data_IF_553318230195
#
_entry.id   IF_553318230195
#
_cell.length_a   1.000
_cell.length_b   1.000
_cell.length_c   1.000
_cell.angle_alpha   90.00
_cell.angle_beta   90.00
_cell.angle_gamma   90.00
#
_symmetry.space_group_name_H-M   'P 1'
#
loop_
_entity.id
_entity.type
_entity.pdbx_description
1 polymer ?
#
# COMPACT_ATOMS: atom_id res chain seq x y z
N UNK A 1 -29.68 -34.20 -2.59
CA UNK A 1 -28.80 -33.97 -4.03
C UNK A 1 -29.34 -31.89 -4.43
N UNK A 2 -28.88 -30.81 -4.97
CA UNK A 2 -29.19 -29.93 -5.34
C UNK A 2 -27.76 -29.67 -6.23
N UNK A 3 -28.21 -29.45 -7.73
CA UNK A 3 -26.89 -28.94 -8.56
C UNK A 3 -27.35 -27.63 -8.77
N UNK A 4 -26.18 -26.77 -8.37
CA UNK A 4 -25.83 -25.49 -8.79
C UNK A 4 -25.40 -25.38 -10.04
N UNK A 5 -26.33 -25.43 -11.28
CA UNK A 5 -25.94 -25.86 -12.51
C UNK A 5 -25.49 -24.42 -12.85
N UNK A 6 -24.04 -24.29 -12.86
CA UNK A 6 -23.63 -22.81 -13.29
C UNK A 6 -23.87 -22.41 -14.77
N UNK A 7 -24.11 -21.82 -15.58
CA UNK A 7 -24.13 -21.52 -17.41
C UNK A 7 -23.09 -21.45 -17.78
N UNK A 8 -22.83 -22.53 -18.18
CA UNK A 8 -21.22 -22.68 -19.26
C UNK A 8 -21.18 -21.44 -20.44
N UNK A 9 -20.95 -20.31 -20.47
CA UNK A 9 -20.91 -19.12 -21.71
C UNK A 9 -20.44 -19.46 -22.89
N UNK A 10 -21.68 -20.00 -23.74
CA UNK A 10 -21.01 -20.09 -25.08
C UNK A 10 -20.43 -19.63 -25.97
N UNK A 11 -20.63 -18.01 -25.70
CA UNK A 11 -20.07 -17.16 -26.77
C UNK A 11 -18.61 -16.58 -26.29
N UNK A 12 -17.81 -16.42 -27.71
CA UNK A 12 -16.38 -16.22 -27.26
C UNK A 12 -15.99 -14.71 -26.22
N UNK A 13 -15.44 -15.13 -25.78
CA UNK A 13 -15.07 -14.07 -24.44
C UNK A 13 -13.97 -13.15 -25.33
N UNK A 14 -14.43 -11.86 -25.25
CA UNK A 14 -13.57 -10.80 -26.43
C UNK A 14 -13.32 -9.90 -24.92
N UNK A 15 -11.59 -10.40 -24.73
CA UNK A 15 -11.05 -10.21 -23.35
C UNK A 15 -11.24 -10.90 -21.83
N UNK A 16 -10.45 -10.84 -20.84
CA UNK A 16 -10.66 -10.96 -19.90
C UNK A 16 -10.79 -9.52 -19.07
N UNK A 17 -11.50 -8.80 -18.50
CA UNK A 17 -10.91 -7.76 -17.09
C UNK A 17 -11.30 -8.09 -15.71
N UNK A 18 -9.60 -7.49 -15.19
CA UNK A 18 -10.04 -7.84 -13.30
C UNK A 18 -10.49 -6.60 -13.05
N UNK A 19 -11.21 -6.62 -11.90
CA UNK A 19 -12.06 -5.21 -11.43
C UNK A 19 -11.44 -5.45 -9.76
N UNK A 20 -11.48 -4.62 -8.82
CA UNK A 20 -10.37 -5.18 -7.64
C UNK A 20 -11.26 -3.78 -6.65
N UNK A 21 -12.03 -4.16 -5.48
CA UNK A 21 -11.91 -3.63 -3.95
C UNK A 21 -10.40 -3.37 -3.52
N UNK A 22 -9.76 -2.33 -2.95
CA UNK A 22 -8.42 -2.12 -2.32
C UNK A 22 -8.67 -1.14 -1.51
N UNK A 23 -7.91 -1.62 -0.45
CA UNK A 23 -8.19 -0.63 1.07
C UNK A 23 -7.13 1.17 0.33
N UNK A 24 -7.07 1.53 1.60
CA UNK A 24 -6.36 2.86 0.67
C UNK A 24 -4.36 2.81 1.09
N UNK A 25 -4.72 1.67 1.97
CA UNK A 25 -3.56 1.16 1.95
C UNK A 25 -2.48 0.06 0.42
N UNK A 26 -3.66 0.12 0.08
CA UNK A 26 -3.00 -0.97 -1.20
C UNK A 26 -3.78 -2.40 -1.25
N UNK A 27 -4.26 -2.98 0.15
CA UNK A 27 -4.26 -4.05 0.60
C UNK A 27 -5.75 -4.61 -0.33
N UNK A 28 -5.94 -5.73 -1.16
CA UNK A 28 -7.15 -5.75 -1.70
C UNK A 28 -8.11 -6.79 -0.77
N UNK A 29 -9.41 -6.20 -1.29
CA UNK A 29 -10.76 -6.71 -0.25
C UNK A 29 -11.68 -7.05 -1.02
N UNK A 30 -11.21 -7.39 -2.23
CA UNK A 30 -12.13 -8.68 -3.45
C UNK A 30 -12.06 -8.33 -4.50
N UNK A 31 -11.92 -9.38 -5.35
CA UNK A 31 -11.65 -9.00 -6.56
C UNK A 31 -12.83 -9.88 -8.04
N UNK A 32 -12.86 -9.56 -9.15
CA UNK A 32 -13.43 -10.04 -10.12
C UNK A 32 -12.96 -10.10 -11.41
N UNK A 33 -12.86 -11.50 -12.10
CA UNK A 33 -12.69 -11.29 -13.38
C UNK A 33 -13.90 -11.76 -13.93
N UNK A 34 -13.52 -10.70 -15.08
CA UNK A 34 -15.28 -10.91 -16.05
C UNK A 34 -15.23 -10.89 -17.37
N UNK A 35 -15.96 -10.72 -18.15
CA UNK A 35 -15.77 -10.33 -19.51
C UNK A 35 -15.65 -8.58 -19.48
N UNK A 36 -14.25 -8.39 -20.64
CA UNK A 36 -14.22 -7.33 -21.32
C UNK A 36 -14.80 -6.13 -21.49
N UNK A 37 -16.36 -6.63 -21.83
CA UNK A 37 -17.33 -5.74 -22.75
C UNK A 37 -18.17 -4.92 -21.94
N UNK A 38 -18.46 -5.09 -20.40
CA UNK A 38 -18.93 -4.15 -19.34
C UNK A 38 -18.23 -3.08 -19.40
N UNK A 39 -18.94 -1.72 -19.25
CA UNK A 39 -18.08 -0.33 -18.53
C UNK A 39 -17.82 -0.49 -17.07
N UNK A 40 -16.48 -0.47 -17.25
CA UNK A 40 -15.67 -0.13 -15.91
C UNK A 40 -16.95 0.20 -14.02
N UNK A 41 -17.60 1.38 -14.60
CA UNK A 41 -17.93 1.65 -13.57
C UNK A 41 -19.13 0.85 -13.28
N UNK A 42 -19.77 -0.08 -14.44
CA UNK A 42 -20.79 -1.06 -13.68
C UNK A 42 -19.96 -2.29 -13.11
N UNK A 43 -18.84 -2.67 -13.51
CA UNK A 43 -18.24 -3.91 -13.16
C UNK A 43 -17.73 -3.17 -11.47
N UNK A 44 -17.26 -2.15 -11.66
CA UNK A 44 -17.27 -1.49 -10.09
C UNK A 44 -18.45 -1.58 -9.10
N UNK A 45 -19.58 -1.43 -9.97
CA UNK A 45 -20.81 -1.30 -9.03
C UNK A 45 -21.78 -2.66 -8.93
N UNK A 46 -21.13 -3.39 -9.50
CA UNK A 46 -21.04 -5.17 -9.33
C UNK A 46 -20.96 -5.61 -8.20
N UNK A 47 -19.42 -4.91 -8.30
CA UNK A 47 -18.41 -5.85 -7.06
C UNK A 47 -18.68 -5.37 -5.80
N UNK A 48 -18.91 -3.85 -5.58
CA UNK A 48 -19.11 -3.35 -4.58
C UNK A 48 -20.92 -3.49 -3.86
N UNK A 49 -21.76 -3.43 -5.07
CA UNK A 49 -23.37 -4.37 -4.59
C UNK A 49 -23.07 -5.46 -3.49
N UNK A 50 -22.35 -6.35 -3.86
CA UNK A 50 -21.85 -7.63 -3.10
C UNK A 50 -21.43 -7.41 -2.09
N UNK A 51 -19.93 -6.55 -1.93
CA UNK A 51 -19.28 -6.98 -1.00
C UNK A 51 -19.34 -5.65 0.51
N UNK A 52 -20.53 -4.82 -0.54
CA UNK A 52 -20.50 -3.36 0.84
C UNK A 52 -21.28 -3.45 1.79
N UNK A 53 -21.71 -4.69 2.05
CA UNK A 53 -22.39 -5.04 3.17
C UNK A 53 -21.49 -5.77 4.68
N UNK A 54 -20.26 -6.50 3.76
CA UNK A 54 -19.70 -7.15 4.66
C UNK A 54 -18.67 -6.32 5.01
N UNK A 55 -18.25 -5.07 4.80
CA UNK A 55 -17.29 -3.71 4.95
C UNK A 55 -18.57 -2.88 5.25
N UNK A 56 -18.96 -3.23 6.73
CA UNK A 56 -19.08 -1.94 7.46
C UNK A 56 -19.02 -0.54 8.30
N UNK A 57 -17.57 -0.58 7.91
CA UNK A 57 -16.49 0.41 8.09
C UNK A 57 -16.70 1.59 6.82
N UNK A 58 -17.14 1.44 6.02
CA UNK A 58 -16.62 2.19 5.08
C UNK A 58 -17.38 3.20 5.10
N UNK A 59 -16.28 4.23 5.21
CA UNK A 59 -16.90 6.19 4.41
C UNK A 59 -16.73 6.46 3.58
N UNK A 60 -15.80 5.85 1.98
CA UNK A 60 -15.42 6.41 1.12
C UNK A 60 -15.54 5.24 0.11
N UNK A 61 -15.94 6.14 -0.93
CA UNK A 61 -15.54 4.87 -2.49
C UNK A 61 -14.91 6.57 -3.38
N UNK A 62 -13.49 6.05 -3.36
CA UNK A 62 -12.70 7.06 -4.36
C UNK A 62 -12.34 6.56 -5.59
N UNK A 63 -12.45 7.02 -6.67
CA UNK A 63 -12.28 6.41 -8.30
C UNK A 63 -12.27 7.61 -8.96
N UNK A 64 -11.62 7.61 -10.47
CA UNK A 64 -11.62 8.67 -11.62
C UNK A 64 -12.86 9.09 -12.08
N UNK A 65 -12.44 9.75 -12.74
CA UNK A 65 -14.18 10.44 -13.44
C UNK A 65 -14.90 9.68 -13.84
N UNK A 66 -14.75 8.43 -14.52
CA UNK A 66 -15.39 6.97 -15.20
C UNK A 66 -16.37 6.55 -13.86
N UNK A 67 -16.10 6.62 -12.77
CA UNK A 67 -16.65 5.79 -11.83
C UNK A 67 -17.51 7.01 -11.16
N UNK A 68 -18.08 7.97 -11.97
CA UNK A 68 -19.32 9.03 -11.64
C UNK A 68 -20.81 8.58 -11.62
N UNK A 69 -20.57 7.32 -12.24
CA UNK A 69 -22.28 6.03 -12.59
C UNK A 69 -22.58 5.32 -11.23
N UNK A 70 -21.37 5.42 -10.18
CA UNK A 70 -21.44 4.86 -8.82
C UNK A 70 -22.44 5.76 -7.95
N UNK A 71 -22.71 7.16 -8.05
CA UNK A 71 -22.92 8.17 -7.29
C UNK A 71 -24.71 7.67 -6.36
N UNK A 72 -25.22 6.97 -7.52
CA UNK A 72 -26.87 6.37 -6.50
C UNK A 72 -26.31 5.24 -5.73
N UNK A 73 -25.27 4.27 -6.18
CA UNK A 73 -25.15 3.68 -5.06
C UNK A 73 -24.27 3.71 -3.41
N UNK A 74 -23.70 5.04 -3.97
CA UNK A 74 -22.79 5.48 -2.53
C UNK A 74 -23.60 5.91 -1.65
N UNK A 75 -24.81 6.88 -2.30
CA UNK A 75 -25.80 7.41 -1.92
C UNK A 75 -26.57 6.59 -1.27
N UNK A 76 -27.65 5.30 -1.64
CA UNK A 76 -28.47 4.76 -0.98
C UNK A 76 -27.13 4.16 0.27
N UNK A 77 -26.37 4.18 0.15
CA UNK A 77 -25.31 3.06 1.38
C UNK A 77 -24.88 4.43 2.18
N UNK A 78 -24.86 5.00 2.17
CA UNK A 78 -24.41 6.77 3.08
C UNK A 78 -23.06 6.51 2.83
N UNK A 79 -22.62 6.01 1.78
CA UNK A 79 -20.87 6.33 1.62
C UNK A 79 -20.55 7.51 0.58
N UNK A 80 -19.60 8.51 1.37
CA UNK A 80 -18.93 9.57 0.17
C UNK A 80 -18.02 9.01 -1.10
N UNK A 81 -19.14 9.41 -2.29
CA UNK A 81 -18.26 9.30 -3.16
C UNK A 81 -17.24 10.01 -3.86
N UNK A 82 -15.89 9.96 -4.01
CA UNK A 82 -14.78 11.25 -3.85
C UNK A 82 -14.11 10.93 -5.26
N UNK A 83 -14.49 11.74 -6.49
CA UNK A 83 -14.27 11.68 -7.97
C UNK A 83 -12.55 12.31 -8.39
N UNK A 84 -11.42 12.00 -8.15
CA UNK A 84 -10.56 12.27 -8.06
C UNK A 84 -10.43 12.49 -10.29
N UNK A 85 -9.83 14.00 -10.29
CA UNK A 85 -9.45 14.32 -11.75
C UNK A 85 -8.05 14.75 -11.37
N UNK A 86 -7.75 14.83 -12.31
CA UNK A 86 -6.29 15.76 -12.86
C UNK A 86 -6.55 17.18 -12.75
N UNK A 87 -5.74 17.88 -12.57
CA UNK A 87 -6.09 19.90 -12.44
C UNK A 87 -6.20 20.41 -13.66
N UNK A 88 -7.12 21.00 -14.18
CA UNK A 88 -7.30 21.49 -15.31
C UNK A 88 -6.18 22.11 -15.80
N UNK A 89 -5.63 22.02 -17.10
CA UNK A 89 -4.79 22.63 -18.06
C UNK A 89 -3.35 21.65 -17.91
N UNK A 90 -3.44 20.79 -17.32
CA UNK A 90 -2.41 19.47 -16.86
C UNK A 90 -2.78 18.50 -18.28
N UNK A 91 -1.78 18.14 -19.40
CA UNK A 91 -1.61 17.29 -20.28
C UNK A 91 -0.84 16.00 -19.76
N UNK A 92 -0.77 15.09 -20.29
CA UNK A 92 0.09 13.61 -20.01
C UNK A 92 -0.73 13.02 -18.71
N UNK A 93 0.02 11.94 -18.00
CA UNK A 93 -0.29 11.65 -17.44
C UNK A 93 -0.27 11.74 -15.94
N UNK A 94 -0.93 12.64 -15.02
CA UNK A 94 -1.43 13.24 -13.95
C UNK A 94 -1.31 11.85 -13.25
N UNK A 95 -0.37 11.79 -11.95
CA UNK A 95 -0.81 11.00 -11.05
C UNK A 95 -2.00 11.14 -9.98
N UNK A 96 -2.98 10.21 -9.67
CA UNK A 96 -4.15 10.51 -9.00
C UNK A 96 -4.18 10.12 -7.88
N UNK A 97 -3.63 11.15 -6.43
CA UNK A 97 -3.62 10.65 -5.36
C UNK A 97 -5.34 10.62 -5.05
N UNK A 98 -5.54 8.98 -4.08
CA UNK A 98 -4.78 8.19 -3.97
C UNK A 98 -4.44 6.74 -5.39
N UNK A 99 -5.26 7.10 -6.09
CA UNK A 99 -5.47 6.09 -6.97
C UNK A 99 -4.09 4.86 -6.92
N UNK A 100 -3.61 5.77 -7.36
CA UNK A 100 -1.77 5.60 -7.81
C UNK A 100 -1.51 4.70 -6.51
N UNK A 101 -1.59 4.42 -5.52
CA UNK A 101 -0.75 3.59 -4.71
C UNK A 101 -1.01 2.38 -5.00
N UNK A 102 -2.32 1.75 -5.32
CA UNK A 102 -2.52 0.42 -6.14
C UNK A 102 -2.28 -0.15 -6.96
N UNK A 103 -1.79 1.18 -8.17
CA UNK A 103 -1.42 1.00 -9.58
C UNK A 103 0.32 0.60 -9.62
N UNK A 104 0.69 1.21 -8.36
CA UNK A 104 2.18 0.91 -7.90
C UNK A 104 2.45 -0.41 -7.25
N UNK A 105 1.54 -1.09 -6.41
CA UNK A 105 1.50 -2.24 -5.92
C UNK A 105 1.62 -3.24 -6.81
N UNK A 106 1.02 -3.27 -8.05
CA UNK A 106 0.43 -4.16 -9.15
C UNK A 106 1.57 -3.84 -9.85
N UNK A 107 2.40 -2.80 -10.29
CA UNK A 107 3.25 -2.69 -11.52
C UNK A 107 4.64 -3.47 -10.78
N UNK A 108 5.07 -3.31 -9.53
CA UNK A 108 6.07 -3.69 -8.67
C UNK A 108 5.46 -5.68 -8.85
N UNK A 109 4.38 -5.84 -8.50
CA UNK A 109 3.95 -7.36 -8.61
C UNK A 109 4.79 -8.03 -9.53
N UNK A 110 5.32 -7.58 -10.81
CA UNK A 110 5.95 -8.54 -11.77
C UNK A 110 4.61 -8.60 -12.91
N UNK A 111 3.70 -8.00 -12.85
CA UNK A 111 3.07 -8.20 -14.06
C UNK A 111 3.12 -6.76 -14.89
N UNK A 112 4.04 -7.28 -16.34
CA UNK A 112 5.12 -6.27 -16.63
C UNK A 112 4.69 -5.22 -17.23
N UNK A 113 4.52 -3.73 -17.53
CA UNK A 113 4.93 -2.98 -17.83
C UNK A 113 4.29 -1.90 -17.83
N UNK A 114 3.87 -0.74 -16.72
CA UNK A 114 3.55 0.38 -16.70
C UNK A 114 3.93 1.43 -15.62
N UNK A 115 3.93 2.72 -15.34
CA UNK A 115 4.57 3.64 -14.26
C UNK A 115 4.06 4.78 -13.96
N UNK A 116 4.02 5.46 -12.84
CA UNK A 116 3.44 5.63 -12.07
C UNK A 116 3.73 7.10 -11.13
N UNK A 117 3.26 7.40 -9.56
CA UNK A 117 3.33 8.87 -9.15
C UNK A 117 2.52 8.81 -7.59
N UNK A 118 2.80 9.42 -6.48
CA UNK A 118 2.23 9.16 -4.84
C UNK A 118 1.45 9.58 -3.68
N UNK A 119 0.98 8.96 -3.04
CA UNK A 119 -0.10 9.88 -1.66
C UNK A 119 0.71 9.89 -0.50
N UNK A 120 0.06 10.50 0.41
CA UNK A 120 0.74 10.91 1.27
C UNK A 120 -0.09 11.52 2.84
N UNK A 121 0.16 11.53 4.02
CA UNK A 121 -1.16 11.36 4.77
C UNK A 121 -1.05 13.03 5.23
N UNK A 122 -1.54 13.93 5.94
CA UNK A 122 -1.24 15.09 6.92
C UNK A 122 -2.31 15.92 7.72
N UNK A 123 -1.62 16.56 8.79
CA UNK A 123 -2.40 16.94 9.69
C UNK A 123 -3.23 18.73 9.08
N UNK A 124 -3.84 19.40 9.79
CA UNK A 124 -3.89 20.79 9.17
C UNK A 124 -2.76 21.33 9.98
N UNK A 125 -1.77 21.74 9.68
CA UNK A 125 -0.68 22.93 10.06
C UNK A 125 0.16 23.79 9.19
N UNK A 126 -0.08 24.84 8.98
CA UNK A 126 0.75 25.76 8.51
C UNK A 126 0.67 26.03 6.54
N UNK A 127 0.77 27.34 5.96
CA UNK A 127 1.41 27.23 4.79
C UNK A 127 2.55 27.88 5.13
N UNK A 128 3.29 27.34 4.42
CA UNK A 128 5.13 28.57 3.56
C UNK A 128 4.41 29.55 2.47
N UNK A 129 4.87 30.25 2.44
CA UNK A 129 4.68 31.33 1.22
C UNK A 129 5.87 31.82 0.40
N UNK A 130 5.62 32.20 -0.93
CA UNK A 130 6.93 32.46 -1.71
C UNK A 130 7.52 31.39 -2.30
N UNK A 131 8.28 31.71 -3.31
CA UNK A 131 8.61 32.41 -4.45
C UNK A 131 8.48 32.06 -5.97
N UNK A 132 8.50 32.99 -7.17
CA UNK A 132 8.64 33.04 -7.95
C UNK A 132 9.69 32.74 -8.61
N UNK A 133 10.03 31.66 -9.29
CA UNK A 133 11.10 32.05 -10.70
C UNK A 133 10.81 31.75 -11.52
N UNK A 134 11.79 31.41 -12.72
CA UNK A 134 11.72 32.06 -14.18
C UNK A 134 12.54 30.57 -14.48
N UNK A 135 11.62 30.23 -15.87
CA UNK A 135 12.70 29.09 -16.56
C UNK A 135 12.78 29.79 -17.84
N UNK A 136 13.62 29.58 -18.77
CA UNK A 136 14.28 29.75 -19.97
C UNK A 136 13.60 28.93 -21.42
N UNK A 137 13.75 29.02 -22.37
CA UNK A 137 13.76 28.69 -23.24
C UNK A 137 14.63 27.85 -23.98
N UNK A 138 15.26 26.45 -24.34
CA UNK A 138 15.95 25.89 -25.89
C UNK A 138 15.67 25.37 -26.25
N UNK A 139 15.83 24.80 -27.37
CA UNK A 139 15.06 24.41 -28.46
C UNK A 139 14.57 22.93 -28.82
N UNK A 140 13.89 22.78 -30.35
CA UNK A 140 13.60 21.43 -31.34
C UNK A 140 14.52 21.00 -32.03
N UNK A 141 14.83 20.51 -32.05
CA UNK A 141 15.34 18.93 -33.61
C UNK A 141 14.80 17.86 -33.86
N UNK A 142 14.31 17.67 -34.43
CA UNK A 142 13.30 16.46 -35.26
C UNK A 142 13.42 15.57 -36.11
N UNK A 143 14.08 14.29 -36.23
CA UNK A 143 13.82 12.92 -37.53
C UNK A 143 14.01 11.36 -36.66
N UNK A 144 13.54 10.75 -37.11
CA UNK A 144 12.80 10.46 -37.87
C UNK A 144 12.62 9.22 -38.85
N UNK A 145 11.71 8.26 -38.64
CA UNK A 145 11.51 6.75 -38.68
C UNK A 145 12.29 5.58 -39.16
N UNK A 146 11.76 4.20 -38.57
CA UNK A 146 11.78 2.95 -39.44
C UNK A 146 10.44 2.80 -39.76
N UNK A 147 10.31 1.61 -40.93
CA UNK A 147 8.54 1.39 -41.14
C UNK A 147 9.71 -0.28 -41.42
N UNK A 148 8.87 -1.46 -40.82
CA UNK A 148 8.03 -2.79 -41.14
C UNK A 148 8.02 -3.54 -40.53
N UNK A 149 6.82 -4.20 -40.84
CA UNK A 149 7.12 -5.98 -39.91
C UNK A 149 4.79 -5.90 -40.21
N UNK A 150 4.10 -6.10 -40.78
CA UNK A 150 2.55 -6.97 -40.54
C UNK A 150 2.94 -8.10 -39.58
N UNK A 151 1.29 -8.52 -39.22
CA UNK A 151 1.04 -10.18 -39.34
C UNK A 151 1.98 -10.55 -37.93
N UNK A 152 1.61 -10.14 -36.48
CA UNK A 152 1.25 -11.06 -35.52
C UNK A 152 -0.21 -10.16 -34.75
N UNK A 153 -1.09 -11.10 -34.44
CA UNK A 153 -2.34 -10.59 -33.47
C UNK A 153 -1.46 -11.42 -32.09
N UNK A 154 -1.43 -10.05 -31.24
CA UNK A 154 -1.17 -9.71 -29.97
C UNK A 154 -1.39 -8.19 -29.82
N UNK A 155 -2.64 -7.92 -30.06
CA UNK A 155 -3.02 -6.50 -29.34
C UNK A 155 -3.60 -6.89 -27.73
N UNK A 156 -2.31 -6.64 -26.59
CA UNK A 156 -2.57 -6.75 -25.33
C UNK A 156 -3.25 -5.05 -25.12
N UNK A 157 -4.50 -5.02 -25.50
CA UNK A 157 -4.97 -3.65 -25.49
C UNK A 157 -4.76 -3.65 -23.38
N UNK A 158 -4.12 -2.53 -23.09
CA UNK A 158 -3.53 -1.84 -22.08
C UNK A 158 -4.77 -1.26 -21.27
N UNK A 159 -5.82 -1.69 -20.96
CA UNK A 159 -7.28 -1.42 -20.27
C UNK A 159 -7.00 -1.34 -18.83
N UNK A 160 -7.09 0.08 -18.06
CA UNK A 160 -6.93 0.42 -16.66
C UNK A 160 -7.65 -0.24 -15.78
N UNK A 161 -7.52 -0.62 -14.79
CA UNK A 161 -7.94 -1.38 -13.83
C UNK A 161 -8.77 -0.40 -12.71
N UNK A 162 -9.62 -1.31 -12.44
CA UNK A 162 -11.11 -0.63 -11.74
C UNK A 162 -10.70 -0.77 -9.81
N UNK A 163 -10.88 0.59 -9.66
CA UNK A 163 -10.45 0.92 -8.12
C UNK A 163 -11.68 1.50 -7.67
N UNK A 164 -11.88 0.91 -6.17
CA UNK A 164 -12.41 1.80 -5.69
C UNK A 164 -12.14 1.36 -4.05
N UNK A 165 -11.79 2.88 -3.70
CA UNK A 165 -10.76 2.83 -2.11
C UNK A 165 -11.90 2.95 -1.11
N UNK A 166 -11.75 2.03 -0.12
CA UNK A 166 -12.75 1.63 1.09
C UNK A 166 -11.87 2.59 2.33
N UNK A 167 -12.22 3.48 2.86
CA UNK A 167 -12.03 3.91 4.01
C UNK A 167 -12.54 3.51 5.30
N UNK A 168 -11.54 2.24 6.01
CA UNK A 168 -12.22 1.77 7.09
C UNK A 168 -12.17 2.66 8.84
N UNK A 169 -13.62 2.98 9.01
CA UNK A 169 -13.40 3.16 10.62
C UNK A 169 -12.68 1.72 11.51
N UNK A 170 -11.35 1.94 12.06
CA UNK A 170 -10.15 1.84 12.68
C UNK A 170 -10.69 2.54 13.65
N UNK A 171 -10.93 1.89 15.17
CA UNK A 171 -11.85 2.84 16.18
C UNK A 171 -10.08 3.62 16.51
N UNK A 172 -10.05 5.00 17.13
CA UNK A 172 -8.95 5.98 17.21
C UNK A 172 -8.03 5.33 18.59
N UNK A 173 -8.90 4.62 19.25
CA UNK A 173 -8.04 3.84 20.44
C UNK A 173 -7.21 2.82 19.96
N UNK A 174 -7.45 1.87 19.15
CA UNK A 174 -6.73 0.89 17.76
C UNK A 174 -5.88 1.92 16.84
N UNK A 175 -5.67 2.86 16.34
CA UNK A 175 -4.92 4.10 15.63
C UNK A 175 -3.66 4.34 16.78
N UNK A 176 -4.06 4.58 18.10
CA UNK A 176 -2.82 4.93 19.02
C UNK A 176 -2.22 3.98 19.28
N UNK A 177 -2.71 3.07 19.76
CA UNK A 177 -2.38 1.66 20.08
C UNK A 177 -1.22 0.69 19.40
N UNK A 178 -1.85 0.73 17.78
CA UNK A 178 -0.38 0.71 16.62
C UNK A 178 0.62 1.85 16.69
N UNK A 179 0.14 3.02 16.75
CA UNK A 179 0.90 3.84 16.87
C UNK A 179 2.18 3.72 17.76
N UNK A 180 1.77 3.90 19.08
CA UNK A 180 2.48 3.46 20.45
C UNK A 180 3.54 2.10 19.91
N UNK A 181 2.74 0.93 19.79
CA UNK A 181 3.60 -0.57 19.63
C UNK A 181 4.55 -0.20 18.42
N UNK A 182 4.72 0.99 18.03
CA UNK A 182 5.83 0.96 16.90
C UNK A 182 6.65 2.04 16.88
N UNK A 183 6.29 2.69 17.98
CA UNK A 183 7.10 4.08 19.28
C UNK A 183 8.07 3.07 20.21
N UNK A 184 7.34 2.41 20.12
CA UNK A 184 7.56 1.58 21.67
C UNK A 184 8.98 0.43 21.12
N UNK A 185 8.65 -0.33 19.95
CA UNK A 185 9.68 -1.02 19.38
C UNK A 185 11.05 -0.44 18.85
N UNK A 186 10.28 1.28 18.22
CA UNK A 186 11.95 1.71 18.13
C UNK A 186 12.92 2.03 19.36
N UNK A 187 11.55 2.39 20.67
CA UNK A 187 12.39 2.39 21.81
C UNK A 187 13.36 1.45 22.63
N UNK A 188 12.78 0.04 22.41
CA UNK A 188 13.50 -1.08 22.78
C UNK A 188 14.67 -1.34 22.07
N UNK A 189 14.87 -1.09 20.50
CA UNK A 189 15.80 -1.20 19.97
C UNK A 189 16.94 -0.54 19.76
N UNK A 190 16.28 0.72 20.04
CA UNK A 190 17.68 2.11 20.98
C UNK A 190 17.86 1.96 22.22
N UNK A 191 17.25 0.73 22.73
CA UNK A 191 17.49 0.33 24.06
C UNK A 191 18.62 -0.41 24.34
N UNK A 192 18.56 -1.07 23.40
CA UNK A 192 18.80 -2.79 23.20
C UNK A 192 18.05 -3.83 23.98
N UNK A 193 17.26 -3.36 24.67
CA UNK A 193 16.21 -4.41 25.17
C UNK A 193 15.38 -5.62 24.54
N UNK A 194 16.04 -6.58 24.85
CA UNK A 194 15.41 -7.58 24.74
C UNK A 194 13.97 -8.32 25.20
N UNK A 195 13.86 -7.84 26.53
CA UNK A 195 12.91 -8.33 27.07
C UNK A 195 11.55 -7.16 26.76
N UNK A 196 11.38 -5.70 26.15
CA UNK A 196 10.61 -5.08 25.77
C UNK A 196 10.46 -5.38 24.16
N UNK A 197 11.32 -5.85 23.43
CA UNK A 197 11.22 -6.25 22.46
C UNK A 197 10.64 -7.56 21.92
N UNK A 198 10.65 -8.52 22.80
CA UNK A 198 9.90 -9.97 22.99
C UNK A 198 8.57 -9.72 23.60
N UNK A 199 8.45 -8.71 24.72
CA UNK A 199 7.33 -8.30 24.67
C UNK A 199 6.20 -7.51 24.17
N UNK A 200 6.79 -6.85 23.01
CA UNK A 200 5.80 -6.32 21.82
C UNK A 200 5.71 -7.09 20.71
N UNK A 201 6.48 -8.40 20.83
CA UNK A 201 6.01 -9.63 19.77
C UNK A 201 4.81 -10.67 20.11
N UNK A 202 3.86 -10.93 19.11
CA UNK A 202 2.83 -11.82 18.79
C UNK A 202 3.58 -13.14 20.16
N UNK A 203 3.42 -14.11 20.72
CA UNK A 203 2.71 -15.46 20.93
C UNK A 203 2.83 -16.51 20.06
N UNK A 204 3.22 -16.02 19.09
CA UNK A 204 2.36 -17.28 18.01
C UNK A 204 3.85 -17.63 17.30
N UNK A 205 3.33 -19.58 16.88
CA UNK A 205 4.70 -20.05 16.07
C UNK A 205 4.53 -18.91 14.75
N UNK A 206 4.44 -18.30 14.14
CA UNK A 206 4.16 -18.00 12.90
C UNK A 206 4.55 -16.28 13.02
N UNK A 207 5.46 -15.79 14.19
CA UNK A 207 5.84 -14.37 14.41
C UNK A 207 7.25 -14.40 13.37
N UNK A 208 7.53 -13.54 13.00
CA UNK A 208 8.18 -13.78 11.67
C UNK A 208 8.66 -12.69 11.34
N UNK A 209 10.14 -12.06 11.55
CA UNK A 209 10.96 -10.47 11.32
C UNK A 209 12.12 -10.77 9.74
N UNK A 210 11.96 -10.24 9.17
CA UNK A 210 12.70 -9.80 7.56
C UNK A 210 12.91 -8.55 7.96
N UNK A 211 14.38 -9.04 8.07
CA UNK A 211 15.39 -7.83 8.28
C UNK A 211 15.98 -6.85 7.22
N UNK A 212 16.11 -5.96 7.03
CA UNK A 212 16.67 -5.32 5.63
C UNK A 212 18.25 -5.37 5.34
N UNK A 213 18.95 -5.55 6.58
CA UNK A 213 20.28 -6.63 6.16
C UNK A 213 20.17 -7.80 5.92
N UNK A 214 20.58 -8.69 4.71
CA UNK A 214 20.52 -9.84 4.06
C UNK A 214 19.26 -10.35 3.57
N UNK A 215 19.12 -11.64 3.27
CA UNK A 215 17.76 -12.72 2.71
C UNK A 215 17.31 -13.60 4.12
N UNK A 216 18.20 -13.60 4.96
CA UNK A 216 17.57 -14.73 6.25
C UNK A 216 15.87 -14.21 6.53
N UNK A 217 15.03 -15.15 6.47
CA UNK A 217 13.73 -14.66 7.13
C UNK A 217 13.69 -15.33 8.49
N UNK A 218 12.84 -14.98 9.96
CA UNK A 218 13.21 -15.58 11.12
C UNK A 218 12.07 -15.55 11.80
N UNK A 219 11.15 -17.22 11.14
CA UNK A 219 9.93 -17.16 12.06
C UNK A 219 10.04 -18.21 12.86
N UNK A 220 8.99 -17.96 13.91
CA UNK A 220 8.51 -18.47 15.25
C UNK A 220 9.82 -17.76 15.78
N UNK A 221 8.87 -18.19 17.29
CA UNK A 221 9.68 -17.34 18.46
C UNK A 221 11.14 -17.69 18.64
N UNK A 222 11.94 -18.68 18.50
CA UNK A 222 12.88 -19.01 19.06
C UNK A 222 14.29 -18.21 18.20
N UNK A 223 13.46 -18.62 17.03
CA UNK A 223 14.34 -17.89 15.94
C UNK A 223 14.56 -16.41 15.93
N UNK A 224 13.12 -15.47 15.90
CA UNK A 224 12.94 -14.07 16.25
C UNK A 224 13.97 -13.69 17.39
N UNK A 225 13.97 -14.40 18.55
CA UNK A 225 14.89 -14.43 19.70
C UNK A 225 15.96 -14.63 19.50
N UNK A 226 16.76 -15.56 18.83
CA UNK A 226 18.14 -15.80 18.17
C UNK A 226 18.60 -14.57 17.64
N UNK A 227 17.80 -13.66 16.48
CA UNK A 227 17.85 -12.90 15.56
C UNK A 227 17.93 -11.48 16.35
N UNK A 228 17.24 -11.23 17.39
CA UNK A 228 17.60 -9.89 18.48
C UNK A 228 18.38 -9.84 19.11
N UNK A 229 18.28 -11.32 19.62
CA UNK A 229 20.01 -11.68 21.05
C UNK A 229 21.02 -11.58 20.17
N UNK A 230 21.41 -11.67 18.55
CA UNK A 230 22.54 -11.17 18.08
C UNK A 230 22.70 -9.79 17.34
N UNK A 231 21.41 -8.87 16.86
CA UNK A 231 21.65 -7.32 16.91
C UNK A 231 22.39 -6.91 18.08
N UNK A 232 21.80 -7.06 19.58
CA UNK A 232 21.90 -6.73 20.58
C UNK A 232 23.34 -7.14 21.17
N UNK A 233 23.78 -8.05 21.28
CA UNK A 233 25.61 -8.75 21.33
C UNK A 233 26.11 -7.78 19.81
N UNK A 234 25.33 -7.20 19.07
CA UNK A 234 26.57 -6.24 18.25
C UNK A 234 27.05 -5.21 18.60
N UNK A 235 28.03 -4.24 18.31
CA UNK A 235 28.40 -3.06 18.83
C UNK A 235 27.73 -1.62 17.78
N UNK A 236 26.88 -2.24 16.99
CA UNK A 236 26.04 -1.79 16.25
C UNK A 236 24.29 -1.03 17.17
N UNK A 237 24.19 0.16 17.41
CA UNK A 237 22.94 0.44 17.70
C UNK A 237 21.86 1.21 16.73
N UNK A 238 20.68 0.89 16.58
CA UNK A 238 19.63 1.42 16.02
C UNK A 238 18.71 2.28 16.22
N UNK A 239 18.43 2.98 15.82
CA UNK A 239 16.84 4.01 16.29
C UNK A 239 16.49 5.00 15.33
N UNK A 240 15.15 5.01 14.92
CA UNK A 240 14.60 5.76 14.07
C UNK A 240 13.83 6.86 14.35
N UNK A 241 13.74 7.59 13.64
CA UNK A 241 12.72 8.89 13.05
C UNK A 241 11.63 8.57 11.96
N UNK A 242 10.37 8.53 12.31
CA UNK A 242 9.91 8.05 11.60
C UNK A 242 8.93 10.08 10.68
N UNK A 243 8.78 9.62 9.39
CA UNK A 243 8.45 10.62 8.84
C UNK A 243 6.59 10.77 8.72
N UNK A 244 6.46 9.71 8.08
CA UNK A 244 4.99 9.53 8.18
C UNK A 244 4.64 7.84 8.34
N UNK A 245 3.40 7.65 9.01
CA UNK A 245 3.36 6.14 9.69
C UNK A 245 1.19 6.39 9.19
N UNK A 246 1.22 5.16 8.51
CA UNK A 246 -0.24 4.47 8.33
C UNK A 246 -0.35 3.22 8.81
N UNK A 247 -1.58 3.39 9.21
CA UNK A 247 -2.36 2.04 9.78
C UNK A 247 -3.46 2.03 9.35
N UNK A 248 -3.67 0.92 9.29
CA UNK A 248 -5.21 0.16 8.30
C UNK A 248 -5.45 -0.95 9.72
N UNK A 249 -6.79 -1.01 10.19
CA UNK A 249 -6.61 -2.74 11.12
C UNK A 249 -8.80 -3.05 10.98
N UNK A 250 -8.68 -4.43 11.67
CA UNK A 250 -9.88 -4.95 11.41
C UNK A 250 -10.01 -6.03 11.94
N UNK A 251 -11.39 -5.70 13.23
CA UNK A 251 -11.36 -6.32 14.06
C UNK A 251 -10.01 -6.58 15.27
N UNK A 252 -9.43 -7.72 15.22
CA UNK A 252 -8.47 -8.07 16.10
C UNK A 252 -7.08 -8.37 15.31
N UNK A 253 -6.91 -7.73 13.93
CA UNK A 253 -5.39 -7.78 13.22
C UNK A 253 -5.62 -6.15 12.76
N UNK A 254 -4.68 -5.78 12.53
CA UNK A 254 -3.54 -4.42 12.03
C UNK A 254 -2.51 -4.50 10.85
N UNK A 255 -2.37 -3.69 9.81
CA UNK A 255 -1.48 -3.77 9.61
C UNK A 255 -0.72 -2.21 8.95
N UNK A 256 0.67 -2.20 8.88
CA UNK A 256 1.23 -0.91 8.95
C UNK A 256 2.20 -0.83 7.99
N UNK A 257 2.62 0.95 7.96
CA UNK A 257 3.93 1.25 7.16
C UNK A 257 4.44 2.49 7.82
N UNK A 258 5.68 2.55 8.28
CA UNK A 258 6.35 3.50 9.16
C UNK A 258 7.69 3.78 8.00
N UNK A 259 7.85 5.53 7.48
CA UNK A 259 8.64 5.46 6.80
C UNK A 259 9.38 7.07 7.32
N UNK A 260 10.21 6.42 7.66
CA UNK A 260 11.55 7.74 8.14
C UNK A 260 12.75 7.63 7.56
N UNK A 261 13.67 7.93 8.94
CA UNK A 261 15.66 7.46 8.71
C UNK A 261 15.48 7.01 9.57
N UNK A 262 16.44 5.79 9.39
CA UNK A 262 16.95 5.23 10.47
C UNK A 262 18.71 6.00 10.96
N UNK A 263 19.01 5.54 12.18
CA UNK A 263 20.17 5.90 12.75
C UNK A 263 21.38 4.41 13.33
N UNK A 264 22.31 4.41 12.41
CA UNK A 264 23.16 3.12 12.59
C UNK A 264 23.83 4.18 13.45
N UNK A 265 24.11 3.56 14.91
CA UNK A 265 24.79 3.96 15.82
C UNK A 265 26.59 2.96 15.98
N UNK A 266 28.01 3.08 16.08
CA UNK A 266 28.63 2.15 16.01
C UNK A 266 29.89 2.82 16.73
N UNK A 267 30.31 1.86 17.91
CA UNK A 267 31.19 2.63 17.96
C UNK A 267 32.81 2.65 17.47
N UNK A 268 33.48 4.24 17.77
CA UNK A 268 34.55 4.87 17.25
C UNK A 268 33.75 5.44 15.56
N UNK A 269 33.14 5.19 14.97
CA UNK A 269 32.52 5.38 13.81
C UNK A 269 31.60 6.76 13.53
N UNK A 270 31.34 7.41 12.80
CA UNK A 270 30.40 8.14 12.18
C UNK A 270 28.75 7.62 12.22
N UNK A 271 27.86 8.17 12.88
CA UNK A 271 26.69 7.72 12.27
C UNK A 271 26.60 7.87 11.26
N UNK A 272 25.83 6.78 10.93
CA UNK A 272 24.81 6.22 9.44
C UNK A 272 23.75 6.94 9.76
N UNK A 273 22.66 7.71 8.16
CA UNK A 273 21.29 7.58 8.57
C UNK A 273 20.76 7.10 7.31
N UNK A 274 19.94 6.09 7.06
CA UNK A 274 19.47 5.77 5.82
C UNK A 274 18.40 5.64 5.90
N UNK A 275 17.45 5.90 4.60
CA UNK A 275 16.20 5.97 4.80
C UNK A 275 15.37 4.78 4.68
N UNK A 276 14.79 4.38 5.74
CA UNK A 276 14.05 3.25 5.82
C UNK A 276 12.52 3.18 6.12
N UNK A 277 12.28 2.13 5.46
CA UNK A 277 10.56 1.67 5.79
C UNK A 277 10.62 0.88 6.28
N UNK A 278 9.62 0.46 7.40
CA UNK A 278 9.28 -0.14 8.27
C UNK A 278 7.74 -1.57 8.01
N UNK A 279 7.19 -1.97 7.41
CA UNK A 279 6.31 -2.78 7.42
C UNK A 279 5.70 -4.09 8.38
N UNK A 280 4.64 -4.03 8.19
CA UNK A 280 4.26 -5.45 8.98
C UNK A 280 2.61 -5.53 9.39
N UNK A 281 2.60 -6.29 10.30
CA UNK A 281 1.44 -6.93 10.82
C UNK A 281 1.37 -7.25 12.35
N UNK A 282 0.46 -6.37 12.72
CA UNK A 282 -0.23 -6.50 14.25
C UNK A 282 -1.45 -7.05 14.72
N UNK A 283 -1.50 -8.31 16.16
CA UNK A 283 -2.46 -9.00 16.09
C UNK A 283 -3.18 -8.36 17.44
N UNK A 284 -4.11 -7.90 17.88
CA UNK A 284 -4.95 -7.38 19.39
C UNK A 284 -4.77 -8.79 20.43
N UNK A 285 -3.98 -9.16 21.22
CA UNK A 285 -4.18 -10.32 22.10
C UNK A 285 -4.38 -9.54 23.65
N UNK A 286 -5.24 -9.90 24.32
CA UNK A 286 -4.87 -9.32 25.46
C UNK A 286 -5.41 -7.90 25.79
N UNK A 287 -6.05 -7.16 24.70
CA UNK A 287 -6.30 -5.96 24.32
C UNK A 287 -4.60 -5.29 23.98
N UNK A 288 -3.82 -6.06 23.66
CA UNK A 288 -2.54 -5.30 23.23
C UNK A 288 -2.23 -5.55 22.03
N UNK A 289 -1.64 -4.61 21.19
CA UNK A 289 -1.34 -5.13 19.76
C UNK A 289 -0.06 -5.38 20.07
N UNK A 290 0.05 -6.29 19.48
CA UNK A 290 1.52 -7.07 19.16
C UNK A 290 1.56 -7.71 17.67
N UNK A 291 3.20 -7.30 17.19
CA UNK A 291 3.98 -7.81 16.19
C UNK A 291 3.54 -9.04 15.76
N UNK A 292 2.82 -9.67 15.35
CA UNK A 292 3.10 -10.69 14.12
C UNK A 292 4.40 -11.04 13.18
N UNK A 293 4.23 -10.02 12.06
CA UNK A 293 5.08 -9.78 11.01
C UNK A 293 5.84 -8.51 11.24
N UNK A 294 7.08 -8.41 11.31
CA UNK A 294 7.85 -7.28 10.95
C UNK A 294 8.70 -7.48 9.60
N UNK A 295 8.86 -6.24 9.12
CA UNK A 295 9.31 -6.73 7.49
C UNK A 295 10.65 -4.92 7.45
N UNK A 296 11.52 -5.08 7.39
CA UNK A 296 12.45 -3.53 7.69
C UNK A 296 13.33 -4.08 5.68
N UNK A 297 13.29 -2.41 5.38
CA UNK A 297 13.97 -2.49 4.04
C UNK A 297 14.55 -0.92 3.91
N UNK A 298 15.89 -0.98 3.35
CA UNK A 298 16.35 0.33 3.54
C UNK A 298 16.32 0.76 2.17
N UNK A 299 16.01 1.99 1.19
CA UNK A 299 16.03 3.17 0.48
C UNK A 299 17.77 2.35 -0.06
N UNK A 300 17.89 1.63 -1.22
CA UNK A 300 18.88 1.58 -1.65
C UNK A 300 19.40 2.89 -2.31
N UNK A 301 20.61 3.55 -1.46
CA UNK A 301 20.64 4.68 -1.74
C UNK A 301 21.94 4.51 -3.29
N UNK A 302 21.50 4.86 -4.65
CA UNK A 302 21.65 4.48 -6.03
C UNK A 302 22.84 4.96 -6.39
N UNK A 303 23.55 4.16 -6.44
CA UNK A 303 25.62 4.57 -7.08
C UNK A 303 25.42 4.36 -8.32
#
# INVERSE_FOLDING_TARGET
MIESGFPTPTGRTIGTKRTLLVEILGLPVAARAGSARPHDVQAGRELLGEHLADLPSIRAIVGDRGYRGLAALAERKHVRLDIKAPPKGVSGFTPLWPLYKIEHAFASSGAGGAAPVALLRGQRGQRPSLARGRLGRLPHLARRRLIDQPDRLDQACFWWPCWVIVESMVSESDVQGILAAIDDFGSCLAAQDLGGTLALLADDPDVTVIPSEGVETHRGRAAVEAFFGRIYGAPKRYSWRWRDRWVSASGAWASFVAIGDEFVDVADAERRVIPYCLTGTLVRHDGRWRFLLLHGSEESSGG
#
